data_IF_910118217722
#
_entry.id   IF_910118217722
#
_cell.length_a   1.000
_cell.length_b   1.000
_cell.length_c   1.000
_cell.angle_alpha   90.00
_cell.angle_beta   90.00
_cell.angle_gamma   90.00
#
_symmetry.space_group_name_H-M   'P 1'
#
loop_
_entity.id
_entity.type
_entity.pdbx_description
1 polymer ?
#
# COMPACT_ATOMS: atom_id res chain seq x y z
N UNK A 1 -11.82 0.37 -24.25
CA UNK A 1 -10.63 -0.02 -24.54
C UNK A 1 -9.40 0.28 -23.90
N UNK A 2 -8.52 -1.01 -22.91
CA UNK A 2 -7.51 -0.82 -22.18
C UNK A 2 -6.98 -0.31 -23.20
N UNK A 3 -5.93 0.53 -23.09
CA UNK A 3 -4.49 0.79 -24.17
C UNK A 3 -3.12 0.55 -23.55
N UNK A 4 -2.26 0.59 -24.50
CA UNK A 4 -0.88 0.62 -23.64
C UNK A 4 -0.56 1.66 -22.56
N UNK A 5 -0.50 2.86 -23.06
CA UNK A 5 -0.65 3.50 -21.78
C UNK A 5 -1.14 3.48 -20.46
N UNK A 6 -2.48 2.69 -20.54
CA UNK A 6 -3.26 2.68 -19.16
C UNK A 6 -2.46 0.96 -18.40
N UNK A 7 -2.15 0.33 -19.52
CA UNK A 7 -1.46 -1.22 -18.95
C UNK A 7 -0.19 -0.26 -18.05
N UNK A 8 0.95 0.71 -18.49
CA UNK A 8 2.06 1.14 -18.26
C UNK A 8 1.87 2.15 -16.84
N UNK A 9 0.56 2.35 -17.03
CA UNK A 9 0.06 3.11 -15.89
C UNK A 9 -0.24 2.63 -14.39
N UNK A 10 -1.06 1.03 -14.89
CA UNK A 10 -1.05 0.32 -13.66
C UNK A 10 0.50 -0.45 -13.62
N UNK A 11 1.03 -0.74 -14.33
CA UNK A 11 2.86 -1.16 -13.83
C UNK A 11 3.50 -0.27 -12.91
N UNK A 12 3.27 1.23 -13.54
CA UNK A 12 3.72 2.53 -12.58
C UNK A 12 3.50 2.12 -11.10
N UNK A 13 1.88 2.09 -10.97
CA UNK A 13 1.42 2.11 -10.33
C UNK A 13 1.46 1.18 -9.31
N UNK A 14 1.94 0.06 -9.40
CA UNK A 14 2.33 -0.60 -8.52
C UNK A 14 3.72 -0.58 -8.77
N UNK A 15 4.42 -0.63 -9.40
CA UNK A 15 6.29 -0.29 -9.04
C UNK A 15 6.79 0.91 -7.86
N UNK A 16 5.63 2.20 -8.41
CA UNK A 16 5.95 2.96 -6.98
C UNK A 16 4.67 3.27 -6.22
N UNK A 17 4.29 2.79 -5.67
CA UNK A 17 2.99 2.82 -4.45
C UNK A 17 3.96 1.26 -3.46
N UNK A 18 4.56 0.81 -3.87
CA UNK A 18 4.74 -0.74 -3.09
C UNK A 18 5.75 -0.14 -2.14
N UNK A 19 7.20 0.02 -3.00
CA UNK A 19 8.17 0.68 -2.59
C UNK A 19 8.26 2.04 -1.51
N UNK A 20 6.73 3.30 -2.36
CA UNK A 20 7.25 4.09 -1.09
C UNK A 20 6.39 4.02 0.58
N UNK A 21 5.27 3.18 0.33
CA UNK A 21 4.53 2.27 1.13
C UNK A 21 6.22 1.85 2.10
N UNK A 22 6.79 0.91 1.76
CA UNK A 22 8.03 -0.13 2.64
C UNK A 22 9.11 1.68 2.87
N UNK A 23 9.11 2.65 2.14
CA UNK A 23 10.01 3.58 2.13
C UNK A 23 9.77 4.61 3.65
N UNK A 24 8.61 4.60 4.07
CA UNK A 24 7.35 4.85 4.75
C UNK A 24 8.25 4.34 6.74
N UNK A 25 8.26 3.21 6.01
CA UNK A 25 8.53 2.46 7.33
C UNK A 25 9.97 2.65 7.38
N UNK A 26 10.75 2.69 6.18
CA UNK A 26 12.42 2.99 6.10
C UNK A 26 12.88 3.86 6.71
N UNK A 27 12.37 5.13 6.33
CA UNK A 27 12.56 6.57 6.23
C UNK A 27 12.07 6.74 8.62
N UNK A 28 10.97 6.07 9.02
CA UNK A 28 11.04 6.30 10.01
C UNK A 28 11.43 5.13 11.09
N UNK A 29 12.24 4.25 10.43
CA UNK A 29 12.97 3.47 11.85
C UNK A 29 14.25 4.44 11.32
N UNK A 30 14.86 5.02 10.58
CA UNK A 30 15.78 5.60 10.53
C UNK A 30 16.27 6.82 11.83
N UNK A 31 15.15 7.49 11.47
CA UNK A 31 14.52 8.79 11.75
C UNK A 31 14.48 8.59 13.28
N UNK A 32 14.54 7.10 13.89
CA UNK A 32 14.10 6.81 15.32
C UNK A 32 15.22 6.13 15.93
N UNK A 33 16.52 6.06 15.05
CA UNK A 33 17.85 5.71 15.10
C UNK A 33 18.14 4.37 14.96
N UNK A 34 17.32 3.45 14.04
CA UNK A 34 17.89 2.01 13.74
C UNK A 34 18.69 2.17 12.69
N UNK A 35 19.26 1.23 12.27
CA UNK A 35 19.58 0.73 10.88
C UNK A 35 18.84 0.17 10.58
N UNK A 36 18.42 0.60 8.86
CA UNK A 36 17.26 -0.56 8.61
C UNK A 36 17.59 -0.65 6.93
N UNK A 37 17.17 -2.02 6.86
CA UNK A 37 17.29 -2.55 5.83
C UNK A 37 15.66 -3.02 5.25
N UNK A 38 15.86 -2.20 3.47
CA UNK A 38 14.80 -2.14 2.69
C UNK A 38 14.46 -3.10 1.20
N UNK A 39 13.79 -3.70 0.99
CA UNK A 39 13.37 -4.57 0.22
C UNK A 39 12.67 -4.13 -0.81
N UNK A 40 12.05 -5.00 -1.93
CA UNK A 40 10.79 -4.54 -2.83
C UNK A 40 9.80 -4.49 -1.95
N UNK A 41 9.35 -5.40 -1.24
CA UNK A 41 7.91 -5.89 -0.20
C UNK A 41 8.38 -6.01 1.32
N UNK A 42 9.42 -5.54 1.71
CA UNK A 42 9.74 -5.84 2.92
C UNK A 42 10.53 -4.49 3.78
N UNK A 43 10.61 -3.98 4.92
CA UNK A 43 11.06 -2.97 5.95
C UNK A 43 11.53 -3.90 6.72
N UNK A 44 12.86 -3.54 7.63
CA UNK A 44 13.31 -4.04 9.04
C UNK A 44 14.17 -3.51 9.43
N UNK A 45 14.58 -3.96 11.13
CA UNK A 45 15.77 -3.55 11.49
C UNK A 45 16.70 -4.23 11.22
N UNK A 46 18.15 -3.83 10.55
CA UNK A 46 19.21 -4.92 10.59
C UNK A 46 19.57 -5.88 11.77
N UNK A 47 19.43 -5.05 12.53
CA UNK A 47 18.96 -5.99 14.78
C UNK A 47 17.96 -6.75 14.66
N UNK A 48 17.15 -7.06 13.71
CA UNK A 48 15.73 -7.70 14.13
C UNK A 48 14.98 -7.02 15.56
N UNK A 49 15.22 -6.07 16.14
CA UNK A 49 14.75 -5.12 17.77
C UNK A 49 14.73 -4.64 17.99
N UNK A 50 13.60 -3.90 18.27
CA UNK A 50 13.28 -2.63 18.44
C UNK A 50 13.38 -2.21 19.92
N UNK A 51 14.38 -1.41 20.43
CA UNK A 51 14.75 -1.17 21.55
C UNK A 51 13.46 -0.61 22.35
N UNK A 52 12.85 -0.17 22.14
CA UNK A 52 11.36 0.49 22.46
C UNK A 52 10.07 -0.53 21.40
N UNK A 53 9.18 -0.47 22.61
CA UNK A 53 8.29 -1.52 21.51
C UNK A 53 6.72 -0.36 20.64
N UNK A 54 7.47 0.86 21.31
CA UNK A 54 6.49 1.83 20.86
C UNK A 54 6.61 1.71 19.25
N UNK A 55 8.26 2.27 19.44
CA UNK A 55 8.77 2.52 17.77
C UNK A 55 8.47 1.49 17.01
N UNK A 56 8.00 0.53 17.37
CA UNK A 56 7.75 -0.66 16.53
C UNK A 56 6.19 -0.61 15.46
N UNK A 57 5.43 0.19 16.95
CA UNK A 57 4.48 1.06 16.32
C UNK A 57 4.04 2.02 15.86
N UNK A 58 5.06 2.95 15.71
CA UNK A 58 4.95 4.29 15.02
C UNK A 58 5.57 3.98 13.75
N UNK A 59 6.29 2.93 13.77
CA UNK A 59 6.72 2.40 12.30
C UNK A 59 5.93 1.79 11.81
N UNK A 60 5.57 0.64 12.34
CA UNK A 60 3.72 -0.08 11.74
C UNK A 60 3.17 0.79 11.22
N UNK A 61 3.03 2.29 11.90
CA UNK A 61 1.68 3.10 10.72
C UNK A 61 2.10 4.01 9.76
N UNK A 62 3.61 4.17 9.95
CA UNK A 62 4.02 4.96 8.67
C UNK A 62 3.82 4.47 7.20
N UNK A 63 3.88 2.97 6.54
CA UNK A 63 3.37 2.85 5.33
C UNK A 63 1.82 2.74 5.14
N UNK A 64 0.61 2.44 5.93
CA UNK A 64 -0.44 2.81 5.81
C UNK A 64 -0.82 4.47 6.12
N UNK A 65 0.10 5.16 6.34
CA UNK A 65 -0.58 6.59 7.01
C UNK A 65 0.19 7.37 5.13
N UNK A 66 1.56 6.98 4.88
CA UNK A 66 1.62 7.15 3.79
C UNK A 66 0.94 6.93 2.26
N UNK A 67 0.22 5.33 2.55
CA UNK A 67 -0.79 4.97 1.44
C UNK A 67 -1.83 5.84 1.28
N UNK A 68 -2.82 5.96 2.92
CA UNK A 68 -3.70 7.18 2.92
C UNK A 68 -3.66 8.46 2.30
N UNK A 69 -2.38 8.96 1.85
CA UNK A 69 -1.73 9.87 1.77
C UNK A 69 -1.52 10.15 0.38
N UNK A 70 -1.35 9.19 -0.34
CA UNK A 70 -0.99 8.92 -1.47
C UNK A 70 -2.56 8.82 -2.27
N UNK A 71 -3.34 7.77 -1.78
CA UNK A 71 -4.92 7.93 -2.30
C UNK A 71 -5.45 8.91 -2.17
N UNK A 72 -5.30 9.93 -1.28
CA UNK A 72 -6.14 11.47 -0.67
C UNK A 72 -5.46 12.05 -2.10
N UNK A 73 -4.29 12.11 -2.30
CA UNK A 73 -3.64 13.00 -3.19
C UNK A 73 -4.23 12.80 -4.85
N UNK A 74 -4.36 11.44 -5.18
CA UNK A 74 -4.99 10.47 -6.21
C UNK A 74 -6.45 10.98 -6.83
N UNK A 75 -6.95 10.79 -5.63
CA UNK A 75 -7.98 11.34 -5.06
C UNK A 75 -8.82 12.60 -5.50
N UNK A 76 -8.09 13.33 -5.02
CA UNK A 76 -8.35 15.16 -5.34
C UNK A 76 -8.22 15.08 -6.69
N UNK A 77 -6.79 14.70 -7.24
CA UNK A 77 -6.29 14.92 -8.69
C UNK A 77 -7.36 14.56 -9.83
N UNK A 78 -7.76 13.37 -9.14
CA UNK A 78 -9.08 12.45 -10.26
C UNK A 78 -10.20 13.28 -10.15
N UNK A 79 -10.81 13.95 -8.59
CA UNK A 79 -11.95 14.70 -8.35
C UNK A 79 -12.07 16.10 -9.46
N UNK A 80 -11.02 16.77 -9.48
CA UNK A 80 -10.50 18.30 -10.22
C UNK A 80 -10.59 17.88 -11.16
N UNK A 81 -9.73 17.45 -12.01
CA UNK A 81 -9.64 17.20 -13.57
C UNK A 81 -9.01 16.16 -14.35
N UNK A 82 -8.00 15.11 -13.14
CA UNK A 82 -6.77 14.64 -13.46
C UNK A 82 -6.97 13.48 -14.60
N UNK A 83 -6.12 12.92 -15.55
CA UNK A 83 -6.49 11.42 -16.33
C UNK A 83 -6.80 10.47 -15.34
N UNK A 84 -7.42 9.60 -16.18
CA UNK A 84 -7.77 8.58 -15.30
C UNK A 84 -6.97 7.49 -15.37
N UNK A 85 -5.76 7.85 -16.03
CA UNK A 85 -4.31 6.89 -16.13
C UNK A 85 -3.94 6.53 -14.52
N UNK A 86 -4.39 7.85 -13.39
CA UNK A 86 -4.02 7.78 -12.21
C UNK A 86 -5.01 6.93 -10.91
N UNK A 87 -6.23 6.66 -11.77
CA UNK A 87 -7.14 6.04 -11.28
C UNK A 87 -6.38 4.44 -10.87
N UNK A 88 -5.60 3.64 -11.28
CA UNK A 88 -4.83 2.61 -11.05
C UNK A 88 -4.10 2.85 -9.43
N UNK A 89 -3.70 3.68 -9.53
CA UNK A 89 -2.51 4.38 -8.31
C UNK A 89 -3.94 4.72 -6.87
N UNK A 90 -5.00 4.48 -7.07
CA UNK A 90 -6.27 5.07 -6.07
C UNK A 90 -6.52 3.15 -5.60
N UNK A 91 -6.54 2.40 -6.73
CA UNK A 91 -6.51 1.16 -6.85
C UNK A 91 -5.74 0.26 -6.29
N UNK A 92 -4.69 0.57 -6.62
CA UNK A 92 -3.36 0.42 -6.13
C UNK A 92 -3.17 0.31 -3.92
N UNK A 93 -3.34 1.54 -4.26
CA UNK A 93 -3.40 1.42 -2.67
C UNK A 93 -4.78 0.70 -1.76
N UNK A 94 -5.90 0.62 -2.28
CA UNK A 94 -7.06 -0.18 -1.71
C UNK A 94 -6.53 -1.74 -1.72
N UNK A 95 -6.33 -2.13 -2.93
CA UNK A 95 -5.27 -3.31 -2.79
C UNK A 95 -4.39 -4.01 -2.14
N UNK A 96 -3.27 -3.40 -2.10
CA UNK A 96 -2.48 -3.62 -0.75
C UNK A 96 -3.45 -3.35 0.44
N UNK A 97 -3.91 -2.57 0.61
CA UNK A 97 -4.29 -2.72 2.13
C UNK A 97 -5.54 -3.58 2.45
N UNK A 98 -5.97 -3.98 1.74
CA UNK A 98 -7.49 -5.23 1.52
C UNK A 98 -6.52 -6.58 1.51
N UNK A 99 -5.87 -6.74 0.60
CA UNK A 99 -4.80 -8.17 1.14
C UNK A 99 -3.80 -8.11 2.05
N UNK A 100 -3.67 -6.85 2.86
CA UNK A 100 -2.65 -7.14 3.82
C UNK A 100 -3.75 -7.60 4.75
N UNK A 101 -5.26 -6.80 4.89
CA UNK A 101 -6.31 -7.32 5.96
C UNK A 101 -6.81 -8.58 5.95
N UNK A 102 -6.46 -9.23 5.01
CA UNK A 102 -6.62 -10.43 4.46
C UNK A 102 -5.68 -11.29 4.80
N UNK A 103 -4.44 -10.99 4.74
CA UNK A 103 -3.32 -11.68 5.57
C UNK A 103 -3.02 -12.10 6.75
N UNK A 104 -3.88 -11.09 7.26
CA UNK A 104 -3.74 -10.62 8.80
C UNK A 104 -4.35 -11.48 9.42
N UNK A 105 -5.38 -12.81 8.96
CA UNK A 105 -5.54 -13.83 9.43
C UNK A 105 -5.07 -14.98 9.85
N UNK A 106 -3.44 -14.76 9.23
CA UNK A 106 -2.38 -15.65 9.36
C UNK A 106 -1.00 -14.86 10.19
N UNK A 107 -1.26 -13.78 10.11
CA UNK A 107 0.60 -12.65 10.24
C UNK A 107 -0.02 -11.51 10.64
N UNK A 108 -0.39 -10.85 11.91
CA UNK A 108 -0.37 -9.29 11.77
C UNK A 108 0.16 -8.51 10.93
N UNK A 109 -1.21 -7.68 9.96
CA UNK A 109 -0.14 -6.90 9.17
C UNK A 109 0.17 -5.11 9.94
N UNK A 110 0.26 -4.33 9.51
CA UNK A 110 0.98 -2.90 9.89
C UNK A 110 -0.01 -2.73 11.37
N UNK A 111 -0.84 -2.42 10.59
CA UNK A 111 -2.45 -1.69 10.94
C UNK A 111 -3.10 -2.58 11.99
N UNK A 112 -2.99 -4.11 11.73
CA UNK A 112 -3.33 -5.15 12.31
C UNK A 112 -2.29 -4.92 14.13
N UNK A 113 -0.89 -4.84 13.72
CA UNK A 113 -0.22 -4.85 15.03
C UNK A 113 -0.69 -3.45 15.95
N UNK A 114 -0.90 -2.52 15.22
CA UNK A 114 -1.28 -1.54 16.05
C UNK A 114 -2.83 -1.62 16.60
N UNK A 115 -3.83 -2.15 16.11
CA UNK A 115 -4.89 -2.13 16.44
C UNK A 115 -4.43 -3.42 17.96
N UNK A 116 -3.80 -4.21 17.67
CA UNK A 116 -3.92 -5.12 18.76
C UNK A 116 -3.02 -4.68 20.04
N UNK A 117 -2.22 -3.52 19.67
CA UNK A 117 -1.16 -2.62 20.90
C UNK A 117 -2.29 -1.66 21.40
N UNK A 118 -3.25 -1.14 20.27
CA UNK A 118 -4.24 -0.40 21.05
C UNK A 118 -5.64 -1.09 21.88
N UNK A 119 -5.83 -2.35 22.10
CA UNK A 119 -7.16 -3.29 22.58
C UNK A 119 -7.83 -3.47 21.84
N UNK A 120 -8.16 -2.42 20.50
CA UNK A 120 -9.46 -2.28 20.08
C UNK A 120 -10.02 -3.23 19.19
N UNK A 121 -9.01 -4.17 19.06
CA UNK A 121 -9.47 -5.89 18.42
C UNK A 121 -8.67 -5.92 17.03
N UNK A 122 -8.06 -6.70 16.56
CA UNK A 122 -7.12 -6.94 15.05
C UNK A 122 -7.40 -6.36 13.90
N UNK A 123 -8.95 -6.54 13.83
CA UNK A 123 -9.22 -6.34 12.47
C UNK A 123 -9.74 -4.52 12.63
N UNK A 124 -9.89 -3.93 13.67
CA UNK A 124 -10.21 -2.49 13.51
C UNK A 124 -9.87 -2.07 13.03
N UNK A 125 -8.94 -1.38 12.66
CA UNK A 125 -7.62 -0.53 12.05
C UNK A 125 -7.49 -1.00 10.74
N UNK A 126 -7.59 -2.27 10.25
CA UNK A 126 -7.29 -3.13 8.40
C UNK A 126 -8.81 -2.35 8.11
N UNK A 127 -9.72 -3.00 8.58
CA UNK A 127 -11.05 -2.52 8.62
C UNK A 127 -11.52 -0.92 8.14
N UNK A 128 -11.33 -0.71 8.69
CA UNK A 128 -11.34 1.18 8.33
C UNK A 128 -10.67 2.04 7.40
N UNK A 129 -9.05 1.52 7.32
CA UNK A 129 -8.11 1.85 6.59
C UNK A 129 -8.97 1.36 5.00
N UNK A 130 -9.09 0.04 5.09
CA UNK A 130 -9.47 -0.78 3.66
C UNK A 130 -10.96 -0.09 2.86
N UNK A 131 -12.12 0.58 4.19
CA UNK A 131 -13.59 1.00 4.47
C UNK A 131 -12.91 2.50 3.17
N UNK A 132 -12.06 3.36 4.03
CA UNK A 132 -11.79 4.63 3.54
C UNK A 132 -11.85 4.43 2.12
N UNK A 133 -10.48 3.88 1.87
CA UNK A 133 -10.02 3.72 0.23
C UNK A 133 -10.79 2.87 -0.41
N UNK A 134 -11.74 2.06 0.06
CA UNK A 134 -12.53 1.69 -0.91
C UNK A 134 -13.68 2.84 -1.41
N UNK A 135 -14.24 3.43 -0.16
CA UNK A 135 -15.23 4.59 -0.31
C UNK A 135 -14.55 5.86 -1.52
N UNK A 136 -13.50 6.10 -1.01
CA UNK A 136 -12.54 7.10 -1.90
C UNK A 136 -12.41 6.35 -3.33
N UNK A 137 -12.41 5.05 -3.78
CA UNK A 137 -12.49 4.39 -4.75
C UNK A 137 -13.76 3.99 -5.38
N UNK A 138 -14.64 4.15 -4.99
CA UNK A 138 -16.29 3.77 -5.41
C UNK A 138 -16.66 5.46 -5.96
N UNK A 139 -16.23 6.10 -4.87
CA UNK A 139 -17.02 7.90 -5.46
C UNK A 139 -16.19 8.15 -6.72
N UNK A 140 -14.39 8.33 -6.53
CA UNK A 140 -14.18 8.33 -8.32
C UNK A 140 -14.80 7.93 -9.16
N UNK A 141 -14.95 6.07 -9.30
CA UNK A 141 -15.44 5.29 -10.37
C UNK A 141 -16.91 6.00 -10.84
N UNK A 142 -17.61 5.89 -9.71
CA UNK A 142 -19.43 6.94 -9.53
C UNK A 142 -19.36 8.27 -10.30
N UNK A 143 -17.76 9.15 -9.70
CA UNK A 143 -17.76 10.63 -10.62
C UNK A 143 -17.69 10.45 -11.99
N UNK A 144 -16.71 9.65 -11.85
CA UNK A 144 -16.11 9.64 -13.69
C UNK A 144 -16.93 8.99 -14.55
N UNK A 145 -18.49 7.84 -14.17
CA UNK A 145 -19.10 7.20 -14.38
C UNK A 145 -17.60 6.07 -15.17
N UNK A 146 -17.11 5.22 -14.52
CA UNK A 146 -16.12 4.35 -15.17
C UNK A 146 -16.74 3.13 -15.10
N UNK A 147 -16.64 2.63 -16.50
CA UNK A 147 -17.17 0.90 -16.98
C UNK A 147 -16.38 -0.19 -15.90
N UNK A 148 -17.29 -0.73 -15.38
CA UNK A 148 -17.32 -2.34 -14.63
C UNK A 148 -16.08 -2.99 -15.70
N UNK A 149 -15.81 -2.98 -16.29
CA UNK A 149 -14.83 -3.86 -17.55
C UNK A 149 -13.76 -3.15 -17.09
N UNK A 150 -13.23 -1.85 -17.20
CA UNK A 150 -12.26 -1.04 -16.82
C UNK A 150 -11.49 -1.31 -15.27
N UNK A 151 -12.65 -1.73 -14.25
CA UNK A 151 -12.08 -1.81 -12.94
C UNK A 151 -11.60 -2.81 -12.78
N UNK A 152 -12.44 -4.22 -13.24
CA UNK A 152 -12.27 -5.15 -13.44
C UNK A 152 -11.06 -5.86 -13.89
N UNK A 153 -10.64 -4.90 -14.72
CA UNK A 153 -9.23 -5.02 -15.91
C UNK A 153 -7.95 -4.17 -15.22
N UNK A 154 -8.49 -3.58 -14.27
CA UNK A 154 -7.75 -2.79 -13.62
C UNK A 154 -7.33 -3.61 -12.37
N UNK A 155 -7.76 -4.52 -11.50
CA UNK A 155 -7.87 -5.10 -10.67
C UNK A 155 -7.01 -6.12 -11.05
N UNK A 156 -6.65 -6.90 -12.24
CA UNK A 156 -6.35 -7.87 -12.58
C UNK A 156 -5.10 -8.02 -12.93
N UNK A 157 -4.96 -6.43 -13.74
CA UNK A 157 -3.46 -5.84 -13.58
C UNK A 157 -2.78 -5.53 -12.50
N UNK A 158 -3.61 -5.39 -12.02
CA UNK A 158 -2.74 -4.66 -10.16
C UNK A 158 -2.65 -6.44 -9.76
N UNK A 159 -3.27 -7.14 -9.55
CA UNK A 159 -2.83 -8.26 -9.21
C UNK A 159 -1.44 -9.09 -9.77
N UNK A 160 -1.70 -8.86 -11.07
CA UNK A 160 -0.63 -10.01 -12.15
C UNK A 160 1.03 -8.82 -11.81
N UNK A 161 0.65 -7.71 -11.85
CA UNK A 161 2.32 -7.02 -11.78
C UNK A 161 2.64 -6.55 -10.55
N UNK A 162 1.37 -7.26 -8.97
CA UNK A 162 1.90 -7.08 -7.71
C UNK A 162 2.57 -8.74 -7.62
N UNK A 163 2.00 -9.53 -8.00
CA UNK A 163 2.26 -10.80 -8.35
C UNK A 163 3.88 -11.05 -8.50
N UNK A 164 4.15 -10.48 -9.74
CA UNK A 164 5.60 -9.76 -10.40
C UNK A 164 6.49 -9.67 -9.24
N UNK A 165 6.04 -8.50 -8.65
CA UNK A 165 7.16 -7.92 -7.76
C UNK A 165 7.42 -8.25 -6.48
N UNK A 166 6.21 -9.15 -5.80
CA UNK A 166 6.72 -9.85 -4.34
C UNK A 166 7.30 -11.32 -5.06
N UNK A 167 7.01 -12.01 -5.79
CA UNK A 167 7.74 -12.92 -6.75
C UNK A 167 9.09 -12.76 -6.90
N UNK A 168 9.34 -11.55 -6.94
CA UNK A 168 10.97 -11.00 -7.13
C UNK A 168 11.45 -10.56 -6.13
N UNK A 169 10.83 -10.34 -5.51
CA UNK A 169 11.31 -9.53 -3.98
C UNK A 169 12.09 -11.17 -2.97
N UNK A 170 11.02 -11.86 -3.26
CA UNK A 170 11.28 -13.25 -2.82
C UNK A 170 12.21 -14.33 -3.12
N UNK A 171 12.54 -14.11 -4.39
CA UNK A 171 13.39 -14.72 -4.76
C UNK A 171 14.99 -13.82 -4.83
N UNK A 172 14.77 -12.92 -5.14
CA UNK A 172 15.78 -12.32 -5.52
C UNK A 172 16.46 -11.49 -4.43
N UNK A 173 15.85 -10.91 -3.11
CA UNK A 173 15.77 -10.44 -2.16
C UNK A 173 16.60 -9.12 -2.26
N UNK A 174 16.50 -8.68 -3.17
CA UNK A 174 17.70 -7.29 -3.36
C UNK A 174 17.04 -6.30 -3.05
N UNK A 175 18.71 -5.95 -1.90
CA UNK A 175 18.09 -4.91 -0.56
C UNK A 175 18.31 -3.43 -1.51
N UNK A 176 16.54 -2.62 -1.40
CA UNK A 176 17.40 -1.06 -2.21
C UNK A 176 17.62 -0.19 -1.31
N UNK A 177 18.26 -0.24 0.22
CA UNK A 177 18.71 0.69 1.14
C UNK A 177 19.03 -0.10 1.86
N UNK A 178 19.89 -0.05 3.20
CA UNK A 178 20.79 -0.34 3.82
C UNK A 178 21.65 0.98 4.77
#
# INVERSE_FOLDING_TARGET
>A
MTTFKYVLATLAAVALSWPLHELAHWLTGELLGYDMTMTLNATYPTGRKYLHEWHGHVMSAAGPILTILQALLIYFLLKRNGTTLLFPFLVTCLYMRLMAAGISFLNPNDEARISKALGIGMFTLPLLVSGLLFFLTYDVSKARKLKTKLILWTVFLIMFFSSILILSDQAFKVKLLS
#
